data_IF_728937396294
#
_entry.id   IF_728937396294
#
_cell.length_a   1.000
_cell.length_b   1.000
_cell.length_c   1.000
_cell.angle_alpha   90.00
_cell.angle_beta   90.00
_cell.angle_gamma   90.00
#
_symmetry.space_group_name_H-M   'P 1'
#
loop_
_entity.id
_entity.type
_entity.pdbx_description
1 polymer ?
#
# COMPACT_ATOMS: atom_id res chain seq x y z
N UNK A 1 -5.31 5.84 30.57
CA UNK A 1 -4.47 6.37 29.36
C UNK A 1 -4.70 4.71 28.26
N UNK A 2 -5.50 4.49 26.98
CA UNK A 2 -5.41 3.55 26.54
C UNK A 2 -4.45 3.21 25.52
N UNK A 3 -3.83 2.49 25.85
CA UNK A 3 -3.11 2.12 24.86
C UNK A 3 -3.20 1.80 23.53
N UNK A 4 -2.72 2.36 22.36
CA UNK A 4 -3.35 1.94 20.93
C UNK A 4 -2.44 0.73 20.85
N UNK A 5 -2.79 -0.45 21.42
CA UNK A 5 -1.27 -1.17 21.25
C UNK A 5 -1.92 -1.79 19.99
N UNK A 6 -0.84 -1.15 18.61
CA UNK A 6 -0.97 -1.88 17.69
C UNK A 6 -0.77 -3.27 17.43
N UNK A 7 -1.56 -4.08 16.99
CA UNK A 7 -1.25 -5.72 16.84
C UNK A 7 0.58 -5.66 16.56
N UNK A 8 1.27 -5.73 17.44
CA UNK A 8 2.66 -5.78 16.82
C UNK A 8 2.77 -7.11 16.11
N UNK A 9 2.06 -7.90 16.04
CA UNK A 9 2.23 -9.06 15.22
C UNK A 9 1.46 -9.24 13.34
N UNK A 10 1.23 -7.85 13.27
CA UNK A 10 0.83 -7.90 11.60
C UNK A 10 2.22 -6.91 11.29
N UNK A 11 2.36 -6.94 9.73
CA UNK A 11 3.77 -6.19 9.67
C UNK A 11 3.15 -5.08 9.16
N UNK A 12 4.32 -3.81 9.77
CA UNK A 12 4.20 -2.57 9.45
C UNK A 12 4.70 -2.24 7.88
N UNK A 13 3.97 -1.77 7.01
CA UNK A 13 4.64 -1.30 5.88
C UNK A 13 4.39 0.08 5.34
N UNK A 14 5.15 0.94 4.47
CA UNK A 14 5.51 2.28 4.57
C UNK A 14 4.79 2.29 3.44
N UNK A 15 3.57 3.68 3.61
CA UNK A 15 2.67 4.45 2.28
C UNK A 15 2.69 5.54 2.31
N UNK A 16 3.34 5.74 0.98
CA UNK A 16 3.42 7.39 0.36
C UNK A 16 2.24 7.90 -0.07
N UNK A 17 2.07 8.73 0.28
CA UNK A 17 0.84 9.58 0.44
C UNK A 17 0.63 10.54 -0.84
N UNK A 18 0.06 10.75 -1.83
CA UNK A 18 -0.81 12.06 -2.62
C UNK A 18 -2.01 11.97 -2.71
N UNK A 19 -2.18 12.57 -2.60
CA UNK A 19 -3.55 13.61 -2.29
C UNK A 19 -4.19 12.58 -1.70
N UNK A 20 -5.24 11.89 -1.99
CA UNK A 20 -6.13 10.52 -1.64
C UNK A 20 -5.64 9.60 -1.31
N UNK A 21 -4.61 9.33 -2.01
CA UNK A 21 -4.07 7.91 -2.77
C UNK A 21 -2.90 7.30 -1.41
N UNK A 22 -2.74 6.51 -1.18
CA UNK A 22 -1.46 5.81 -0.66
C UNK A 22 -0.97 4.88 -1.65
N UNK A 23 0.36 4.63 -1.89
CA UNK A 23 0.65 3.61 -2.12
C UNK A 23 1.97 2.67 -1.69
N UNK A 24 1.79 1.60 -1.70
CA UNK A 24 2.58 0.51 -0.62
C UNK A 24 3.80 -0.26 -1.69
N UNK A 25 5.30 -0.49 -1.45
CA UNK A 25 5.83 -1.08 -1.70
C UNK A 25 5.55 -2.55 -1.38
N UNK A 26 5.47 -3.68 -1.99
CA UNK A 26 5.47 -5.12 -1.60
C UNK A 26 6.79 -5.48 -2.17
N UNK A 27 7.69 -5.99 -1.33
CA UNK A 27 8.43 -6.87 -2.02
C UNK A 27 8.19 -8.43 -2.43
N UNK A 28 7.26 -9.00 -2.22
CA UNK A 28 6.60 -10.03 -2.74
C UNK A 28 6.66 -9.86 -4.13
N UNK A 29 5.20 -9.16 -4.34
CA UNK A 29 4.61 -8.74 -5.43
C UNK A 29 5.99 -8.01 -6.27
N UNK A 30 6.60 -7.58 -6.04
CA UNK A 30 7.70 -6.33 -6.44
C UNK A 30 6.98 -5.17 -7.12
N UNK A 31 6.07 -5.08 -6.91
CA UNK A 31 5.06 -3.35 -7.37
C UNK A 31 4.65 -2.81 -6.25
N UNK A 32 4.15 -1.39 -6.67
CA UNK A 32 3.15 -0.78 -5.43
C UNK A 32 1.32 -1.20 -5.84
N UNK A 33 1.27 -1.35 -4.38
CA UNK A 33 -0.20 -1.28 -4.10
C UNK A 33 -0.57 -0.36 -3.74
N UNK A 34 -2.01 -0.04 -4.35
CA UNK A 34 -2.77 1.54 -3.84
C UNK A 34 -4.18 1.45 -3.03
N UNK A 35 -4.22 2.16 -2.43
CA UNK A 35 -4.94 2.00 -1.44
C UNK A 35 -5.87 3.23 -1.07
N UNK A 36 -6.76 3.47 -0.22
CA UNK A 36 -7.04 5.16 0.03
C UNK A 36 -6.73 5.87 1.17
N UNK A 37 -6.24 7.05 1.42
CA UNK A 37 -5.82 7.39 2.91
C UNK A 37 -6.88 6.36 3.80
N UNK A 38 -6.19 5.95 4.85
CA UNK A 38 -6.91 5.67 6.34
C UNK A 38 -7.18 6.52 6.82
N UNK A 39 -8.50 6.58 7.65
CA UNK A 39 -9.36 7.66 8.79
C UNK A 39 -8.17 7.60 9.85
N UNK A 40 -8.30 8.63 10.10
CA UNK A 40 -7.48 8.93 11.93
C UNK A 40 -7.72 8.14 12.76
N UNK A 41 -7.10 7.41 13.38
CA UNK A 41 -7.16 6.15 14.34
C UNK A 41 -7.67 5.23 13.37
N UNK A 42 -7.42 4.84 12.31
CA UNK A 42 -8.19 3.29 11.89
C UNK A 42 -6.65 2.97 10.87
N UNK A 43 -6.00 1.96 11.73
CA UNK A 43 -5.14 1.29 10.99
C UNK A 43 -5.66 0.19 9.93
N UNK A 44 -6.00 0.47 8.75
CA UNK A 44 -6.73 -0.21 7.85
C UNK A 44 -5.48 -1.41 7.48
N UNK A 45 -6.14 -2.49 7.64
CA UNK A 45 -5.54 -3.85 7.28
C UNK A 45 -5.66 -4.25 5.95
N UNK A 46 -5.10 -3.42 4.96
CA UNK A 46 -5.12 -3.54 3.62
C UNK A 46 -4.80 -5.21 2.75
N UNK A 47 -5.39 -4.83 1.49
CA UNK A 47 -5.62 -6.03 0.79
C UNK A 47 -4.93 -6.76 0.41
N UNK A 48 -4.51 -7.83 0.70
CA UNK A 48 -3.76 -9.57 0.86
C UNK A 48 -3.18 -8.71 -0.65
N UNK A 49 -1.40 -9.37 -0.51
CA UNK A 49 -0.98 -9.28 -1.99
C UNK A 49 -0.79 -10.84 -2.88
N UNK A 50 -1.65 -10.15 -3.71
CA UNK A 50 -2.27 -11.07 -4.98
C UNK A 50 -1.28 -12.68 -5.04
N UNK A 51 0.13 -12.55 -4.77
CA UNK A 51 1.06 -13.61 -4.30
C UNK A 51 0.55 -14.40 -3.20
N UNK A 52 0.25 -15.73 -3.20
CA UNK A 52 0.08 -16.41 -2.41
C UNK A 52 1.26 -16.91 -1.22
N UNK A 53 2.26 -17.01 -1.54
CA UNK A 53 3.77 -17.08 -0.99
C UNK A 53 3.96 -15.92 -0.18
N UNK A 54 3.53 -14.89 -0.51
CA UNK A 54 3.47 -13.63 0.44
C UNK A 54 3.02 -13.79 2.06
N UNK A 55 4.09 -13.84 3.12
CA UNK A 55 3.30 -13.60 4.03
C UNK A 55 1.86 -12.82 4.63
N UNK A 56 1.54 -11.69 3.51
CA UNK A 56 0.72 -10.05 3.54
C UNK A 56 -0.39 -10.68 2.95
N UNK A 57 -0.20 -12.25 1.84
CA UNK A 57 -1.25 -12.77 1.64
C UNK A 57 -2.68 -13.91 2.36
N UNK A 58 -1.90 -13.56 3.51
CA UNK A 58 -3.05 -14.16 4.53
C UNK A 58 -3.02 -13.79 6.15
N UNK A 59 -1.76 -12.95 6.56
CA UNK A 59 -1.83 -11.84 7.64
C UNK A 59 -2.35 -10.26 6.95
N UNK A 60 -2.18 -9.53 5.87
CA UNK A 60 -1.97 -8.48 5.60
C UNK A 60 -1.32 -7.64 6.29
N UNK A 61 -1.48 -6.19 6.14
CA UNK A 61 -0.37 -5.57 6.58
C UNK A 61 -0.87 -4.14 6.88
N UNK A 62 -0.42 -3.25 8.13
CA UNK A 62 -0.99 -2.20 8.53
C UNK A 62 0.23 -1.22 7.84
N UNK A 63 -0.85 0.11 7.63
CA UNK A 63 -0.03 1.23 6.65
C UNK A 63 0.86 2.02 7.90
N UNK A 64 1.84 2.34 8.31
CA UNK A 64 2.62 3.27 9.21
C UNK A 64 3.95 2.82 9.13
N UNK A 65 4.96 4.39 8.86
CA UNK A 65 4.65 5.25 8.63
C UNK A 65 3.69 6.25 7.49
N UNK A 66 3.03 6.40 7.36
CA UNK A 66 2.32 7.71 6.34
C UNK A 66 2.97 8.81 5.99
N UNK A 67 4.00 8.61 4.72
CA UNK A 67 4.83 10.23 4.55
C UNK A 67 4.49 10.38 2.78
N UNK A 68 4.57 11.92 2.49
CA UNK A 68 4.66 12.25 1.57
C UNK A 68 5.30 11.34 0.37
N UNK A 69 4.49 11.17 -0.87
CA UNK A 69 5.35 10.72 -1.95
C UNK A 69 6.37 11.61 -2.85
N UNK A 70 7.64 10.72 -2.46
CA UNK A 70 8.20 11.71 -3.92
C UNK A 70 7.83 11.49 -5.36
N UNK A 71 8.18 12.37 -5.99
CA UNK A 71 7.69 12.81 -7.24
C UNK A 71 8.82 10.97 -7.65
N UNK A 72 9.77 10.73 -7.53
CA UNK A 72 10.37 9.25 -8.01
C UNK A 72 9.61 8.24 -7.78
N UNK A 73 9.36 8.35 -6.80
CA UNK A 73 8.05 7.30 -6.26
C UNK A 73 6.61 7.09 -6.77
N UNK A 74 6.18 8.12 -7.46
CA UNK A 74 5.00 8.55 -8.39
C UNK A 74 5.41 8.49 -9.59
N UNK A 75 6.26 8.66 -10.15
CA UNK A 75 7.23 7.84 -11.65
C UNK A 75 7.27 6.14 -11.84
N UNK A 76 7.66 5.70 -10.68
CA UNK A 76 8.10 4.63 -10.04
C UNK A 76 7.05 3.58 -10.16
N UNK A 77 5.87 4.07 -9.22
CA UNK A 77 4.86 3.51 -9.15
C UNK A 77 4.09 3.51 -10.53
N UNK A 78 3.90 4.73 -11.34
CA UNK A 78 2.92 4.70 -12.55
C UNK A 78 3.61 3.69 -13.76
N UNK A 79 5.12 3.57 -13.88
CA UNK A 79 5.56 2.62 -14.55
C UNK A 79 5.54 1.54 -14.10
N UNK A 80 4.92 1.03 -13.26
CA UNK A 80 4.94 -0.50 -12.53
C UNK A 80 4.06 -1.21 -12.73
N UNK A 81 2.88 0.01 -12.97
CA UNK A 81 1.29 -0.19 -13.57
C UNK A 81 1.08 -1.64 -12.66
N UNK A 82 0.15 -1.24 -11.23
CA UNK A 82 -0.59 -2.99 -10.73
C UNK A 82 -1.52 -3.40 -10.98
N UNK A 83 -2.24 -2.93 -12.75
CA UNK A 83 -3.10 -3.33 -13.47
C UNK A 83 -2.13 -3.67 -14.65
N UNK A 84 -2.26 -4.19 -15.56
CA UNK A 84 -1.50 -4.46 -17.21
C UNK A 84 -2.36 -3.29 -17.79
N UNK A 85 -1.78 -3.14 -19.05
CA UNK A 85 -2.55 -2.13 -19.60
C UNK A 85 -4.29 -2.05 -20.18
N UNK A 86 -4.65 -2.17 -19.53
CA UNK A 86 -6.23 -1.95 -19.29
C UNK A 86 -6.63 -0.65 -20.05
N UNK A 87 -6.83 -1.46 -21.52
CA UNK A 87 -7.15 -0.45 -22.68
C UNK A 87 -6.50 0.78 -23.30
N UNK A 88 -5.89 0.90 -24.65
CA UNK A 88 -5.72 2.28 -25.27
C UNK A 88 -7.22 3.20 -25.25
N UNK A 89 -7.03 3.77 -24.43
CA UNK A 89 -8.54 5.13 -24.93
C UNK A 89 -7.92 5.41 -26.45
N UNK A 90 -8.40 4.82 -27.51
CA UNK A 90 -8.47 5.62 -28.42
C UNK A 90 -9.16 7.19 -28.74
N UNK A 91 -8.69 8.09 -28.94
CA UNK A 91 -8.93 9.44 -29.34
C UNK A 91 -10.68 10.01 -29.04
#
# INVERSE_FOLDING_TARGET
>A
MNSLAANDDIPALMGFVRGYRVAVWCPYCTDYHWHGLPLPGYSHREEHCHDASSPYYRSGYTLRPLIEMPAAVWQDAHRRRPYGPHEVISE
#
